data_IF_291069807829
#
_entry.id   IF_291069807829
#
_cell.length_a   1.000
_cell.length_b   1.000
_cell.length_c   1.000
_cell.angle_alpha   90.00
_cell.angle_beta   90.00
_cell.angle_gamma   90.00
#
_symmetry.space_group_name_H-M   'P 1'
#
loop_
_entity.id
_entity.type
_entity.pdbx_description
1 polymer ?
#
# COMPACT_ATOMS: atom_id res chain seq x y z
N UNK A 1 5.09 20.26 -8.65
CA UNK A 1 3.92 21.00 -7.26
C UNK A 1 3.05 19.95 -8.27
N UNK A 2 2.77 19.84 -9.60
CA UNK A 2 0.86 18.78 -9.60
C UNK A 2 1.51 17.02 -9.22
N UNK A 3 2.44 17.00 -9.69
CA UNK A 3 2.25 15.00 -9.16
C UNK A 3 2.44 15.02 -7.25
N UNK A 4 2.79 15.61 -6.36
CA UNK A 4 3.14 15.87 -5.38
C UNK A 4 1.59 16.12 -4.56
N UNK A 5 0.52 17.01 -5.64
CA UNK A 5 -1.03 16.93 -5.19
C UNK A 5 -1.53 15.97 -5.42
N UNK A 6 -1.66 15.50 -6.59
CA UNK A 6 -2.03 13.73 -7.15
C UNK A 6 -2.01 12.87 -5.86
N UNK A 7 -0.47 12.88 -5.60
CA UNK A 7 0.05 11.81 -4.29
C UNK A 7 -0.24 11.48 -2.86
N UNK A 8 -1.36 12.64 -2.82
CA UNK A 8 -1.22 13.16 -1.44
C UNK A 8 -2.79 13.37 -1.55
N UNK A 9 -3.71 13.40 -2.74
CA UNK A 9 -5.06 13.19 -2.98
C UNK A 9 -5.51 11.85 -2.62
N UNK A 10 -3.86 10.86 -3.65
CA UNK A 10 -4.57 9.37 -3.61
C UNK A 10 -4.26 8.88 -2.40
N UNK A 11 -3.61 9.18 -1.68
CA UNK A 11 -3.48 8.83 -0.08
C UNK A 11 -4.57 9.03 0.55
N UNK A 12 -5.25 10.03 0.38
CA UNK A 12 -6.03 10.64 1.13
C UNK A 12 -7.21 9.81 1.17
N UNK A 13 -8.11 9.39 -0.47
CA UNK A 13 -8.86 8.42 -1.01
C UNK A 13 -8.41 7.35 -0.76
N UNK A 14 -7.60 6.70 -0.82
CA UNK A 14 -7.23 5.91 0.09
C UNK A 14 -7.25 5.06 1.69
N UNK A 15 -7.18 6.12 2.11
CA UNK A 15 -7.37 6.26 3.47
C UNK A 15 -8.57 5.97 4.60
N UNK A 16 -9.57 6.98 3.25
CA UNK A 16 -11.06 7.13 3.97
C UNK A 16 -11.71 5.70 3.03
N UNK A 17 -11.08 5.00 1.51
CA UNK A 17 -11.42 3.84 1.61
C UNK A 17 -11.18 3.11 2.97
N UNK A 18 -9.78 2.42 2.94
CA UNK A 18 -9.35 1.78 4.02
C UNK A 18 -10.48 1.91 5.05
N UNK A 19 -10.90 3.23 5.82
CA UNK A 19 -11.75 3.38 6.50
C UNK A 19 -13.31 2.85 6.20
N UNK A 20 -13.94 3.19 5.25
CA UNK A 20 -14.98 2.58 4.90
C UNK A 20 -15.32 1.21 4.82
N UNK A 21 -14.03 0.80 4.14
CA UNK A 21 -14.21 -0.87 4.26
C UNK A 21 -14.31 -1.12 5.94
N UNK A 22 -13.54 -0.54 6.48
CA UNK A 22 -13.46 -1.20 7.90
C UNK A 22 -14.62 -0.43 9.10
N UNK A 23 -15.21 0.00 8.25
CA UNK A 23 -16.75 0.56 9.34
C UNK A 23 -18.26 0.24 8.07
N UNK A 24 -18.14 -0.31 7.68
CA UNK A 24 -19.59 -0.73 7.10
C UNK A 24 -20.81 -0.18 7.23
N UNK A 25 -20.07 -0.78 9.13
CA UNK A 25 -21.95 0.49 9.42
C UNK A 25 -22.08 1.64 9.43
N UNK A 26 -21.65 2.46 9.25
CA UNK A 26 -21.36 4.01 8.86
C UNK A 26 -22.68 4.25 7.30
N UNK A 27 -24.05 4.70 7.80
CA UNK A 27 -25.00 4.53 6.35
C UNK A 27 -24.01 5.36 5.53
N UNK A 28 -23.54 6.17 5.71
CA UNK A 28 -22.83 7.12 4.11
C UNK A 28 -21.57 6.35 3.37
N UNK A 29 -21.13 5.23 4.19
CA UNK A 29 -19.47 4.19 3.42
C UNK A 29 -20.39 2.71 3.48
N UNK A 30 -21.17 2.67 4.22
CA UNK A 30 -21.79 0.91 3.89
C UNK A 30 -22.12 0.45 2.74
N UNK A 31 -22.58 1.03 1.80
CA UNK A 31 -23.51 0.75 -0.07
C UNK A 31 -22.36 0.57 -0.47
N UNK A 32 -21.44 1.01 -0.74
CA UNK A 32 -19.87 0.60 -1.70
C UNK A 32 -19.39 -0.78 -1.60
N UNK A 33 -20.10 -1.77 -2.81
CA UNK A 33 -19.88 -2.85 -3.77
C UNK A 33 -18.61 -3.23 -3.29
N UNK A 34 -18.24 -4.54 -3.00
CA UNK A 34 -17.13 -5.28 -2.85
C UNK A 34 -16.25 -5.19 -4.13
N UNK A 35 -16.66 -4.85 -5.52
CA UNK A 35 -16.54 -4.89 -6.57
C UNK A 35 -15.75 -3.92 -6.93
N UNK A 36 -15.91 -2.42 -6.19
CA UNK A 36 -15.89 -1.33 -6.11
C UNK A 36 -14.19 -1.28 -5.71
N UNK A 37 -14.17 -1.75 -4.91
CA UNK A 37 -13.44 -2.35 -3.92
C UNK A 37 -11.68 -3.01 -4.17
N UNK A 38 -12.67 -4.07 -4.76
CA UNK A 38 -11.42 -4.84 -5.46
C UNK A 38 -10.73 -4.41 -7.00
N UNK A 39 -11.69 -3.09 -7.79
CA UNK A 39 -10.82 -2.29 -8.37
C UNK A 39 -9.66 -1.46 -7.93
N UNK A 40 -10.00 -0.45 -6.64
CA UNK A 40 -9.22 0.17 -6.15
C UNK A 40 -8.25 -0.08 -6.08
N UNK A 41 -7.99 -1.62 -5.11
CA UNK A 41 -7.10 -2.16 -4.76
C UNK A 41 -6.34 -2.29 -6.60
N UNK A 42 -6.75 -2.69 -7.10
CA UNK A 42 -5.85 -3.13 -8.35
C UNK A 42 -5.45 -1.46 -9.13
N UNK A 43 -6.20 -0.76 -9.20
CA UNK A 43 -5.83 0.90 -9.27
C UNK A 43 -4.72 1.47 -8.50
N UNK A 44 -4.75 1.09 -6.80
CA UNK A 44 -3.76 1.65 -6.46
C UNK A 44 -2.34 0.67 -6.59
N UNK A 45 -2.59 -0.67 -7.08
CA UNK A 45 -1.44 -1.37 -7.34
C UNK A 45 -0.56 -1.03 -8.85
N UNK A 46 -1.61 -0.49 -9.59
CA UNK A 46 -1.54 -0.17 -10.86
C UNK A 46 -0.75 1.48 -10.75
N UNK A 47 -0.99 2.21 -10.08
CA UNK A 47 -0.47 3.24 -9.19
C UNK A 47 0.59 3.36 -9.27
N UNK A 48 1.06 2.73 -8.17
CA UNK A 48 2.16 2.05 -7.40
C UNK A 48 2.87 1.37 -8.30
N UNK A 49 2.78 0.56 -9.36
CA UNK A 49 3.74 -0.04 -10.45
C UNK A 49 4.39 1.37 -11.10
N UNK A 50 3.36 2.02 -11.60
CA UNK A 50 3.27 3.01 -12.63
C UNK A 50 4.01 3.84 -12.10
N UNK A 51 3.96 4.61 -10.79
CA UNK A 51 4.83 5.45 -9.86
C UNK A 51 6.61 4.79 -9.61
N UNK A 52 6.38 3.47 -9.62
CA UNK A 52 7.80 2.64 -9.70
C UNK A 52 8.44 2.86 -10.91
N UNK A 53 7.79 3.48 -12.03
CA UNK A 53 8.02 3.61 -13.19
C UNK A 53 8.66 5.39 -13.66
N UNK A 54 8.01 6.44 -12.83
CA UNK A 54 8.06 7.91 -12.56
C UNK A 54 9.77 7.86 -11.80
N UNK A 55 10.49 7.95 -12.51
CA UNK A 55 11.74 9.36 -12.07
C UNK A 55 12.19 9.04 -10.91
N UNK A 56 13.17 8.10 -10.58
CA UNK A 56 14.54 7.82 -9.74
C UNK A 56 15.13 7.56 -9.98
N UNK A 57 16.16 7.21 -10.53
CA UNK A 57 17.42 6.27 -11.15
C UNK A 57 18.07 6.12 -9.85
N UNK A 58 17.66 6.32 -8.59
CA UNK A 58 18.10 6.45 -7.18
C UNK A 58 17.25 4.98 -6.85
N UNK A 59 17.87 3.84 -6.68
CA UNK A 59 17.61 2.50 -6.41
C UNK A 59 17.21 2.75 -4.42
N UNK A 60 18.31 2.96 -3.65
CA UNK A 60 17.67 3.56 -2.43
C UNK A 60 16.86 4.22 -1.83
N UNK A 61 16.15 5.13 -3.03
CA UNK A 61 15.15 6.12 -2.50
C UNK A 61 13.62 5.41 -2.73
N UNK A 62 13.47 4.46 -4.09
CA UNK A 62 12.25 3.92 -4.07
C UNK A 62 12.29 2.59 -2.89
N UNK A 63 13.42 1.93 -2.85
CA UNK A 63 13.13 1.08 -1.66
C UNK A 63 12.85 1.65 -0.34
N UNK A 64 13.09 3.03 0.06
CA UNK A 64 12.66 3.54 1.20
C UNK A 64 11.19 4.03 1.15
N UNK A 65 10.65 4.18 -0.29
CA UNK A 65 9.24 5.16 -0.52
C UNK A 65 8.44 3.87 -0.25
N UNK A 66 8.78 2.98 -1.09
CA UNK A 66 8.16 1.39 -0.67
C UNK A 66 7.69 0.91 0.54
N UNK A 67 9.19 1.07 1.33
CA UNK A 67 9.35 0.36 3.25
C UNK A 67 8.05 1.29 3.41
N UNK A 68 8.34 2.78 3.39
CA UNK A 68 7.27 3.86 4.26
C UNK A 68 6.00 3.35 4.00
N UNK A 69 6.06 3.07 2.57
CA UNK A 69 4.21 2.90 2.40
C UNK A 69 3.59 1.65 2.76
N UNK A 70 4.43 0.36 2.30
CA UNK A 70 4.22 -0.71 3.34
C UNK A 70 3.98 -0.69 4.80
N UNK A 71 4.78 -0.16 4.95
CA UNK A 71 4.67 0.15 7.06
C UNK A 71 3.27 1.60 7.24
N UNK A 72 2.54 2.22 6.25
CA UNK A 72 1.94 3.34 6.44
C UNK A 72 0.82 2.30 6.15
N UNK A 73 0.57 1.62 4.95
CA UNK A 73 -1.16 0.34 4.83
C UNK A 73 -1.01 -0.07 5.76
N UNK A 74 0.39 -1.44 6.39
CA UNK A 74 -0.08 -2.34 7.86
C UNK A 74 -0.52 -1.57 8.95
N UNK A 75 0.24 -0.40 9.05
CA UNK A 75 -0.03 0.39 10.44
C UNK A 75 -1.65 0.87 10.47
N UNK A 76 -1.92 1.58 9.78
CA UNK A 76 -3.12 1.95 9.09
C UNK A 76 -4.20 0.68 9.32
N UNK A 77 -3.94 -0.49 8.82
CA UNK A 77 -5.07 -1.50 8.75
C UNK A 77 -5.05 -1.73 10.73
N UNK A 78 -3.92 -2.18 11.17
CA UNK A 78 -3.77 -2.01 12.20
C UNK A 78 -4.18 -1.29 13.33
N UNK A 79 -4.32 0.12 12.87
CA UNK A 79 -5.23 0.86 13.51
C UNK A 79 -6.60 0.43 13.66
N UNK A 80 -6.84 0.91 12.18
CA UNK A 80 -8.40 0.32 12.29
C UNK A 80 -9.06 -0.08 12.74
N UNK A 81 -8.48 -1.77 12.77
CA UNK A 81 -8.76 -2.71 14.02
C UNK A 81 -8.53 -2.79 15.29
N UNK A 82 -7.56 -2.05 15.39
CA UNK A 82 -8.07 -1.96 17.36
C UNK A 82 -9.28 -1.24 17.67
N UNK A 83 -9.25 0.35 16.84
CA UNK A 83 -10.49 1.19 17.03
C UNK A 83 -12.00 0.39 16.86
N UNK A 84 -11.95 -0.62 16.40
CA UNK A 84 -13.02 -1.67 16.39
C UNK A 84 -13.21 -2.35 15.16
N UNK A 85 -12.55 -1.19 13.49
CA UNK A 85 -13.05 -1.84 12.28
C UNK A 85 -13.00 -3.12 12.27
N UNK A 86 -14.16 -3.86 11.55
CA UNK A 86 -14.26 -5.11 11.23
C UNK A 86 -14.12 -4.97 9.43
N UNK A 87 -13.13 -5.38 9.14
CA UNK A 87 -13.13 -4.99 7.59
C UNK A 87 -13.66 -6.72 6.89
N UNK A 88 -14.85 -5.98 6.12
CA UNK A 88 -15.45 -7.28 5.10
C UNK A 88 -14.34 -7.94 4.14
N UNK A 89 -14.04 -7.63 3.77
CA UNK A 89 -13.14 -7.88 2.55
C UNK A 89 -11.75 -9.05 2.84
N UNK A 90 -11.53 -9.45 4.46
CA UNK A 90 -10.60 -9.71 4.79
C UNK A 90 -9.52 -9.41 4.63
N UNK A 91 -9.43 -7.46 4.35
CA UNK A 91 -7.97 -6.89 4.70
C UNK A 91 -8.08 -6.94 6.39
N UNK A 92 -8.02 -8.30 7.50
CA UNK A 92 -7.91 -7.59 8.61
C UNK A 92 -6.75 -8.29 9.29
N UNK A 93 -5.73 -8.23 10.21
CA UNK A 93 -4.55 -8.52 10.78
C UNK A 93 -5.61 -10.46 11.31
N UNK A 94 -6.42 -10.82 11.01
CA UNK A 94 -7.06 -12.34 11.83
C UNK A 94 -7.19 -13.02 10.24
N UNK A 95 -7.44 -12.13 9.26
CA UNK A 95 -7.46 -12.91 7.89
C UNK A 95 -6.22 -13.79 7.67
N UNK A 96 -5.99 -14.98 7.60
CA UNK A 96 -4.83 -15.45 6.44
C UNK A 96 -4.20 -14.81 4.93
N UNK A 97 -5.59 -14.36 4.52
CA UNK A 97 -4.54 -13.88 3.10
C UNK A 97 -4.10 -12.44 3.34
N UNK A 98 -4.42 -11.54 4.37
CA UNK A 98 -3.93 -10.12 4.31
C UNK A 98 -1.95 -10.75 4.59
N UNK A 99 -1.65 -11.67 6.23
CA UNK A 99 -0.57 -12.10 5.75
C UNK A 99 0.19 -12.85 4.54
N UNK A 100 -0.30 -12.97 3.83
CA UNK A 100 0.17 -13.69 2.46
C UNK A 100 0.48 -12.76 1.75
N UNK A 101 -0.36 -11.46 1.39
CA UNK A 101 0.33 -10.16 0.83
C UNK A 101 1.30 -9.30 1.81
N UNK A 102 1.16 -9.54 2.57
CA UNK A 102 2.28 -8.79 3.79
C UNK A 102 3.73 -9.62 3.14
N UNK A 103 3.60 -10.85 3.09
CA UNK A 103 5.11 -11.57 2.89
C UNK A 103 5.35 -11.63 1.62
N UNK A 104 4.39 -11.45 0.25
CA UNK A 104 4.73 -11.22 -0.81
C UNK A 104 5.37 -10.01 -1.07
N UNK A 105 4.42 -8.78 -0.26
CA UNK A 105 5.48 -7.00 -0.61
C UNK A 105 6.60 -7.42 0.11
N UNK A 106 6.95 -8.47 1.54
CA UNK A 106 8.64 -7.95 1.87
C UNK A 106 8.90 -8.61 0.81
N UNK A 107 8.83 -9.74 0.61
CA UNK A 107 9.64 -10.96 -0.49
C UNK A 107 9.91 -9.47 -1.36
N UNK A 108 9.08 -8.81 -2.36
CA UNK A 108 9.48 -8.01 -3.19
C UNK A 108 10.80 -6.36 -3.13
N UNK A 109 10.33 -6.56 -1.21
CA UNK A 109 10.86 -5.67 -1.03
C UNK A 109 12.43 -5.74 -0.57
N UNK A 110 12.95 -7.35 -0.33
CA UNK A 110 14.16 -8.02 -0.36
C UNK A 110 14.80 -7.94 -1.59
N UNK A 111 13.96 -8.18 -2.61
CA UNK A 111 14.81 -8.35 -3.66
C UNK A 111 15.07 -6.75 -4.10
N UNK A 112 14.29 -6.56 -3.97
CA UNK A 112 14.88 -4.57 -4.52
C UNK A 112 15.79 -4.39 -3.33
N UNK A 113 16.23 -4.43 -2.09
CA UNK A 113 17.24 -4.52 -1.61
C UNK A 113 18.46 -5.24 -1.63
N UNK A 114 18.35 -6.07 -2.19
CA UNK A 114 19.25 -7.45 -2.76
C UNK A 114 19.81 -6.07 -4.24
N UNK A 115 18.37 -5.55 -4.86
CA UNK A 115 19.36 -5.20 -6.93
C UNK A 115 20.00 -3.87 -5.99
N UNK A 116 19.60 -3.29 -4.76
CA UNK A 116 20.53 -2.02 -4.82
C UNK A 116 21.73 -2.58 -3.66
N UNK A 117 21.98 -3.38 -3.03
CA UNK A 117 23.46 -3.76 -2.43
C UNK A 117 24.02 -3.71 -4.22
N UNK A 118 23.61 -4.69 -4.88
CA UNK A 118 24.83 -5.19 -5.91
C UNK A 118 25.35 -3.90 -7.17
N UNK A 119 24.11 -2.93 -6.81
CA UNK A 119 24.49 -1.91 -7.66
C UNK A 119 25.47 -0.82 -6.56
N UNK A 120 25.55 -0.84 -5.34
CA UNK A 120 26.57 -0.16 -4.90
C UNK A 120 27.82 -0.94 -4.42
N UNK A 121 27.93 -2.07 -5.07
CA UNK A 121 28.97 -2.50 -5.04
C UNK A 121 29.67 -2.38 -6.22
N UNK A 122 28.77 -2.45 -7.45
CA UNK A 122 29.59 -2.00 -8.42
C UNK A 122 29.92 -0.58 -9.36
N UNK A 123 29.61 0.18 -7.91
CA UNK A 123 29.52 2.04 -8.55
C UNK A 123 31.42 2.02 -7.57
N UNK A 124 31.33 1.24 -6.61
CA UNK A 124 32.76 1.38 -5.58
C UNK A 124 34.73 0.37 -6.58
N UNK A 125 33.92 0.20 -7.37
CA UNK A 125 35.35 -0.42 -8.60
C UNK A 125 35.27 0.32 -9.60
#
# INVERSE_FOLDING_TARGET
MKNILMHTLILIVFTLMLVGDSFPEIPIIGGVSIVIWFIAIIVIYFIMFKVKAIDTSDPLYRFKTQLVLTVYVVGLIFFLDVIGGQSQMGISPENEIFWLIVFVSVIDLVFQWRRVKRLNEQTEK
#
